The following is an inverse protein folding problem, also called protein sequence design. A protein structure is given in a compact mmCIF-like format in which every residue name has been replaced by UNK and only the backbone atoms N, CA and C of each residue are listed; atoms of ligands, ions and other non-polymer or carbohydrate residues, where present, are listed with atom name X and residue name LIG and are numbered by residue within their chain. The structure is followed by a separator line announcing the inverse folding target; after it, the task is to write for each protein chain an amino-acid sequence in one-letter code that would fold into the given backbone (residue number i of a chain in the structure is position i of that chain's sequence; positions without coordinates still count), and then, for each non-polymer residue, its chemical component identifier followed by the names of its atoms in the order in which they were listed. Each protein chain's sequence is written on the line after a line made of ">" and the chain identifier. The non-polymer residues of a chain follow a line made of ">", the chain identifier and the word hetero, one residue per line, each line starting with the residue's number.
data_IF_093266478490
#
_entry.id   IF_093266478490
#
_cell.length_a   1.000
_cell.length_b   1.000
_cell.length_c   1.000
_cell.angle_alpha   90.00
_cell.angle_beta   90.00
_cell.angle_gamma   90.00
#
_symmetry.space_group_name_H-M   'P 1'
#
loop_
_entity.id
_entity.type
_entity.pdbx_description
1 polymer ?
#
# COMPACT_ATOMS: atom_id res chain seq x y z
N UNK A 1 12.29 14.38 13.28
CA UNK A 1 11.51 13.13 14.88
C UNK A 1 12.86 12.25 14.83
N UNK A 2 13.05 12.30 16.53
CA UNK A 2 14.00 11.53 16.70
C UNK A 2 14.06 9.50 16.40
N UNK A 3 14.11 8.71 15.50
CA UNK A 3 13.84 7.59 15.47
C UNK A 3 13.08 6.70 17.01
N UNK A 4 13.48 7.63 18.21
CA UNK A 4 13.60 7.10 19.55
C UNK A 4 12.11 6.92 19.88
N UNK A 5 11.00 7.16 19.14
CA UNK A 5 9.23 7.42 19.45
C UNK A 5 8.97 6.17 18.43
N UNK A 6 9.43 5.31 17.71
CA UNK A 6 8.44 4.83 16.33
C UNK A 6 7.36 3.91 16.74
N UNK A 7 7.39 3.30 18.47
CA UNK A 7 6.47 2.60 18.72
C UNK A 7 5.14 3.46 18.69
N UNK A 8 5.35 4.88 19.53
CA UNK A 8 4.42 5.46 20.06
C UNK A 8 3.44 5.87 18.78
N UNK A 9 4.38 6.80 17.52
CA UNK A 9 4.49 7.32 16.30
C UNK A 9 2.72 6.55 15.61
N UNK A 10 3.55 4.82 15.27
CA UNK A 10 2.95 3.90 15.00
C UNK A 10 1.65 3.64 15.90
N UNK A 11 1.79 3.68 16.90
CA UNK A 11 0.42 3.47 17.93
C UNK A 11 -0.85 4.40 17.33
N UNK A 12 -0.12 5.53 17.72
CA UNK A 12 -1.16 7.02 17.07
C UNK A 12 -1.72 6.86 15.65
N UNK A 13 -0.54 6.55 14.67
CA UNK A 13 -1.61 6.32 13.43
C UNK A 13 -2.20 5.37 13.52
N UNK A 14 -2.39 4.39 13.69
CA UNK A 14 -3.14 3.56 13.91
C UNK A 14 -4.69 3.42 14.36
N UNK A 15 -4.46 3.99 15.70
CA UNK A 15 -5.52 4.46 16.27
C UNK A 15 -6.55 5.49 15.02
N UNK A 16 -5.65 6.56 14.86
CA UNK A 16 -6.17 7.29 13.77
C UNK A 16 -7.02 6.70 12.81
N UNK A 17 -6.28 5.89 11.90
CA UNK A 17 -6.57 5.11 10.95
C UNK A 17 -7.96 3.96 11.31
N UNK A 18 -8.31 3.44 12.53
CA UNK A 18 -9.34 2.56 13.65
C UNK A 18 -10.25 3.41 13.61
N UNK A 19 -9.75 4.88 13.90
CA UNK A 19 -11.26 5.87 13.74
C UNK A 19 -11.94 6.52 12.82
N UNK A 20 -11.28 6.53 11.48
CA UNK A 20 -11.70 6.77 10.16
C UNK A 20 -12.33 4.87 9.81
N UNK A 21 -11.99 4.22 9.98
CA UNK A 21 -12.98 2.74 9.85
C UNK A 21 -14.01 2.84 10.66
N UNK A 22 -14.22 3.08 11.46
CA UNK A 22 -15.25 3.59 12.87
C UNK A 22 -16.30 4.12 12.21
N UNK A 23 -15.78 6.03 11.35
CA UNK A 23 -16.82 6.42 10.99
C UNK A 23 -17.16 5.99 9.64
N UNK A 24 -16.40 5.26 8.90
CA UNK A 24 -17.13 4.26 7.50
C UNK A 24 -18.29 3.91 7.86
N UNK A 25 -18.24 2.65 8.61
CA UNK A 25 -19.09 1.83 8.65
C UNK A 25 -20.24 2.37 9.32
N UNK A 26 -19.75 3.24 10.26
CA UNK A 26 -21.28 3.85 11.30
C UNK A 26 -21.86 4.64 9.85
N UNK A 27 -21.37 5.57 8.65
CA UNK A 27 -21.72 5.90 7.90
C UNK A 27 -22.36 5.23 6.47
N UNK A 28 -21.87 4.18 6.04
CA UNK A 28 -22.44 2.91 5.51
C UNK A 28 -23.99 2.36 6.10
N UNK A 29 -23.98 2.72 7.44
CA UNK A 29 -25.26 1.28 8.19
C UNK A 29 -26.38 3.21 7.92
N UNK A 30 -25.96 4.58 7.93
CA UNK A 30 -26.41 5.38 7.76
C UNK A 30 -27.02 5.60 6.39
N UNK A 31 -26.23 5.56 5.63
CA UNK A 31 -26.45 6.28 4.22
C UNK A 31 -26.33 7.78 3.85
N UNK A 32 -25.83 7.99 4.78
CA UNK A 32 -25.17 9.19 4.50
C UNK A 32 -23.99 9.84 3.64
N UNK A 33 -24.18 10.39 2.69
CA UNK A 33 -23.48 11.27 1.15
C UNK A 33 -22.12 11.33 1.64
N UNK A 34 -21.46 11.46 1.08
CA UNK A 34 -19.63 11.55 1.43
C UNK A 34 -19.82 12.85 1.35
N UNK A 35 -18.89 13.82 2.92
CA UNK A 35 -18.86 15.32 2.16
C UNK A 35 -17.49 15.41 1.68
N UNK A 36 -17.13 16.75 1.27
CA UNK A 36 -15.32 16.83 0.55
C UNK A 36 -14.47 16.93 1.70
N UNK A 37 -14.67 16.53 2.81
CA UNK A 37 -13.59 16.85 3.79
C UNK A 37 -12.85 15.35 4.06
N UNK A 38 -14.07 14.59 3.78
CA UNK A 38 -14.00 13.19 3.88
C UNK A 38 -13.16 12.65 2.63
N UNK A 39 -12.76 12.97 1.32
CA UNK A 39 -12.37 12.35 0.14
C UNK A 39 -10.84 13.00 0.60
N UNK A 40 -10.70 13.96 1.47
CA UNK A 40 -9.21 14.37 1.67
C UNK A 40 -8.52 12.93 1.93
N UNK A 41 -6.97 12.78 1.38
CA UNK A 41 -6.20 11.41 1.98
C UNK A 41 -6.07 11.61 3.62
N UNK A 42 -6.25 9.91 3.92
CA UNK A 42 -6.43 9.36 5.10
C UNK A 42 -4.84 9.06 5.63
N UNK A 43 -4.22 9.40 4.86
CA UNK A 43 -2.86 8.61 5.33
C UNK A 43 -2.39 9.30 6.46
N UNK A 44 -1.42 8.99 7.39
CA UNK A 44 -0.41 9.49 8.37
C UNK A 44 0.98 9.49 8.60
N UNK A 45 1.72 10.45 8.38
CA UNK A 45 2.41 10.88 8.39
C UNK A 45 3.36 10.26 9.53
N UNK A 46 4.34 9.49 9.53
CA UNK A 46 4.89 8.94 10.74
C UNK A 46 6.19 9.32 11.36
N UNK A 47 7.17 9.56 9.59
CA UNK A 47 8.56 9.77 9.41
C UNK A 47 8.42 10.86 8.88
N UNK A 48 9.36 11.74 8.79
CA UNK A 48 10.08 12.32 7.91
C UNK A 48 11.89 12.32 7.14
N UNK A 49 11.79 12.78 6.45
CA UNK A 49 13.64 12.64 5.52
C UNK A 49 14.08 11.09 6.03
N UNK A 50 13.64 9.94 5.84
CA UNK A 50 13.80 8.57 5.33
C UNK A 50 14.26 8.19 4.39
N UNK A 51 15.55 8.08 3.96
CA UNK A 51 16.28 7.45 2.84
C UNK A 51 15.53 6.08 2.34
N UNK A 52 15.52 5.83 1.11
CA UNK A 52 15.14 3.95 0.89
C UNK A 52 15.82 2.67 1.68
N UNK A 53 17.17 3.37 1.97
CA UNK A 53 17.76 2.10 3.05
C UNK A 53 17.40 2.04 4.04
N UNK A 54 17.16 3.04 4.86
CA UNK A 54 16.79 2.97 5.99
C UNK A 54 15.22 2.51 6.14
N UNK A 55 14.26 2.91 5.25
CA UNK A 55 12.83 2.43 4.92
C UNK A 55 13.17 0.81 5.22
N UNK A 56 14.09 0.40 4.17
CA UNK A 56 14.38 -1.67 4.26
C UNK A 56 14.43 -2.21 5.75
N UNK A 57 15.28 -1.56 6.00
CA UNK A 57 16.17 -1.72 7.24
C UNK A 57 15.14 -1.70 8.52
N UNK A 58 14.66 -0.86 8.84
CA UNK A 58 13.88 -0.21 9.58
C UNK A 58 11.85 -0.46 9.75
N UNK A 59 11.59 -0.18 8.36
CA UNK A 59 10.43 0.02 8.63
C UNK A 59 9.73 -1.26 7.98
N UNK A 60 10.16 -1.60 6.66
CA UNK A 60 9.76 -2.87 6.52
C UNK A 60 9.22 -3.96 7.42
N UNK A 61 9.99 -4.19 8.00
CA UNK A 61 9.57 -5.08 9.61
C UNK A 61 9.18 -5.05 10.54
N UNK A 62 8.77 -3.36 11.15
CA UNK A 62 8.10 -3.26 12.23
C UNK A 62 6.73 -3.12 12.06
N UNK A 63 6.63 -2.57 10.68
CA UNK A 63 4.65 -2.59 10.42
C UNK A 63 3.94 -3.52 10.94
N UNK A 64 4.51 -4.42 10.45
CA UNK A 64 3.66 -5.78 10.78
C UNK A 64 3.14 -6.16 12.55
N UNK A 65 3.87 -5.52 13.13
CA UNK A 65 3.76 -5.48 14.87
C UNK A 65 2.76 -4.54 14.88
N UNK A 66 2.63 -3.73 14.27
CA UNK A 66 1.65 -2.48 14.49
C UNK A 66 0.35 -2.62 13.75
N UNK A 67 0.18 -3.78 13.00
CA UNK A 67 -0.95 -4.20 11.97
C UNK A 67 -1.55 -3.16 10.85
N UNK A 68 -0.88 -2.18 10.58
CA UNK A 68 -0.85 -1.01 9.36
C UNK A 68 0.15 -1.64 8.23
N UNK A 69 -0.61 -0.83 7.26
CA UNK A 69 0.57 -0.50 5.79
C UNK A 69 1.19 0.32 5.69
N UNK A 70 2.00 0.11 5.03
CA UNK A 70 3.35 1.31 5.09
C UNK A 70 3.75 1.53 4.06
N UNK A 71 4.02 2.91 3.55
CA UNK A 71 4.94 3.10 2.01
C UNK A 71 5.78 4.35 2.72
N UNK A 72 6.38 3.98 1.46
CA UNK A 72 7.77 5.54 1.56
C UNK A 72 7.38 6.68 0.41
N UNK A 73 7.18 8.00 0.96
CA UNK A 73 6.70 8.64 -0.35
C UNK A 73 7.54 10.01 0.19
N UNK A 74 8.06 9.70 -0.90
CA UNK A 74 9.09 11.58 -1.31
C UNK A 74 9.91 11.64 0.56
N UNK A 75 10.43 10.94 0.71
CA UNK A 75 11.26 10.39 1.89
C UNK A 75 10.39 10.32 3.30
N UNK A 76 9.10 10.45 2.87
CA UNK A 76 8.04 10.20 4.36
C UNK A 76 8.02 9.00 4.75
N UNK A 77 7.88 8.52 5.50
CA UNK A 77 6.66 7.04 6.00
C UNK A 77 5.50 7.45 6.43
N UNK A 78 4.79 6.74 5.57
CA UNK A 78 3.44 7.26 6.43
C UNK A 78 2.74 5.54 6.24
N UNK A 79 1.53 5.31 6.89
CA UNK A 79 0.62 4.35 7.19
C UNK A 79 -0.50 5.39 6.29
N UNK A 80 -1.43 4.08 5.75
CA UNK A 80 -2.16 4.48 4.53
C UNK A 80 -3.59 3.12 4.92
N UNK A 81 -2.91 1.88 5.39
CA UNK A 81 -4.39 1.23 5.55
C UNK A 81 -4.14 0.25 6.70
N UNK A 82 -5.06 -0.29 7.64
CA UNK A 82 -5.24 -1.50 8.36
C UNK A 82 -5.30 -2.70 7.99
N UNK A 83 -4.26 -3.42 8.51
CA UNK A 83 -4.19 -5.00 8.24
C UNK A 83 -5.31 -5.04 9.11
N UNK A 84 -6.13 -5.73 7.96
CA UNK A 84 -7.62 -6.22 8.57
C UNK A 84 -7.81 -7.39 8.16
N UNK A 85 -8.54 -8.24 8.52
CA UNK A 85 -8.82 -9.72 8.16
C UNK A 85 -9.53 -9.88 6.78
N UNK A 86 -10.95 -8.85 6.56
CA UNK A 86 -11.29 -8.32 5.39
C UNK A 86 -10.90 -8.06 4.26
N UNK A 87 -9.94 -7.39 4.61
CA UNK A 87 -8.89 -7.02 3.40
C UNK A 87 -8.04 -8.39 2.39
N UNK A 88 -7.55 -8.93 3.71
CA UNK A 88 -6.61 -10.00 3.74
C UNK A 88 -7.29 -11.56 2.57
N UNK A 89 -8.49 -11.84 2.93
CA UNK A 89 -9.28 -12.51 2.57
C UNK A 89 -10.25 -11.89 0.85
N UNK A 90 -10.35 -10.43 0.57
CA UNK A 90 -10.44 -10.31 -0.29
C UNK A 90 -9.43 -10.53 -1.24
N UNK A 91 -7.93 -9.83 -0.96
CA UNK A 91 -6.56 -10.35 -2.14
C UNK A 91 -6.68 -11.45 -2.21
N UNK A 92 -6.82 -12.25 -0.88
CA UNK A 92 -6.51 -13.92 -0.92
C UNK A 92 -7.67 -14.73 -1.67
N UNK A 93 -9.15 -14.02 -1.68
CA UNK A 93 -10.01 -14.72 -3.18
C UNK A 93 -9.35 -13.83 -4.58
N UNK A 94 -9.47 -12.80 -4.67
CA UNK A 94 -9.03 -12.40 -6.27
C UNK A 94 -7.92 -13.28 -6.78
N UNK A 95 -6.66 -13.41 -5.98
CA UNK A 95 -5.09 -13.97 -6.75
C UNK A 95 -6.05 -15.56 -7.68
N UNK A 96 -6.66 -16.49 -6.59
CA UNK A 96 -6.75 -17.48 -7.65
C UNK A 96 -7.53 -17.96 -8.91
N UNK A 97 -8.81 -16.41 -8.16
CA UNK A 97 -9.89 -15.95 -9.71
C UNK A 97 -8.85 -15.58 -10.81
N UNK A 98 -7.90 -14.62 -10.67
CA UNK A 98 -6.70 -14.23 -11.94
C UNK A 98 -5.96 -15.26 -12.11
N UNK A 99 -5.54 -16.01 -11.06
CA UNK A 99 -4.89 -17.31 -11.83
C UNK A 99 -5.58 -18.56 -12.56
N UNK A 100 -6.49 -18.39 -11.87
CA UNK A 100 -7.63 -19.43 -12.54
C UNK A 100 -8.42 -18.82 -14.09
N UNK A 101 -7.64 -17.07 -14.85
CA UNK A 101 -7.92 -16.53 -16.22
C UNK A 101 -7.47 -17.27 -16.98
N UNK A 102 -5.69 -17.50 -16.64
CA UNK A 102 -4.60 -18.08 -17.66
C UNK A 102 -3.58 -18.20 -16.62
N UNK A 103 -2.80 -19.26 -17.85
CA UNK A 103 -1.47 -19.92 -16.68
C UNK A 103 -0.11 -19.20 -17.44
N UNK A 104 -0.60 -18.19 -18.30
CA UNK A 104 0.61 -16.62 -18.98
C UNK A 104 0.59 -15.80 -17.89
N UNK A 105 0.18 -15.59 -16.84
CA UNK A 105 0.57 -14.76 -16.23
C UNK A 105 1.26 -15.04 -14.78
N UNK A 106 2.07 -13.89 -14.29
CA UNK A 106 2.65 -14.37 -13.29
C UNK A 106 1.68 -13.35 -11.90
N UNK A 107 1.28 -13.79 -10.76
CA UNK A 107 0.89 -12.85 -9.73
C UNK A 107 1.75 -12.81 -8.47
N UNK A 108 1.72 -11.79 -8.18
CA UNK A 108 2.77 -11.09 -6.91
C UNK A 108 1.66 -10.74 -6.10
N UNK A 109 1.90 -10.96 -4.71
CA UNK A 109 1.28 -10.16 -3.67
C UNK A 109 1.45 -9.67 -2.85
N UNK A 110 1.61 -8.40 -2.27
CA UNK A 110 2.26 -7.38 -1.49
C UNK A 110 3.42 -6.84 -1.83
N UNK A 111 4.02 -6.87 -3.32
CA UNK A 111 5.21 -6.31 -3.65
C UNK A 111 5.33 -5.24 -3.33
N UNK A 112 6.49 -4.92 -2.79
CA UNK A 112 6.90 -3.55 -2.77
C UNK A 112 7.96 -3.14 -3.92
N UNK A 113 7.55 -1.57 -4.69
CA UNK A 113 7.67 -1.26 -6.28
C UNK A 113 8.47 0.24 -5.62
N UNK A 114 9.54 0.10 -5.72
CA UNK A 114 10.20 1.42 -6.30
C UNK A 114 9.71 2.63 -7.54
N UNK A 115 9.18 3.68 -7.01
CA UNK A 115 8.50 4.38 -8.24
C UNK A 115 9.09 5.54 -7.96
N UNK A 116 8.90 6.26 -8.98
CA UNK A 116 9.75 7.54 -9.31
C UNK A 116 11.31 7.99 -9.73
N UNK A 117 11.74 8.65 -9.84
CA UNK A 117 13.77 8.76 -10.28
C UNK A 117 14.85 8.63 -9.23
N UNK A 118 14.12 9.16 -7.74
CA UNK A 118 14.55 9.80 -6.86
C UNK A 118 14.99 9.09 -5.42
N UNK A 119 14.70 7.88 -5.81
CA UNK A 119 14.86 6.68 -4.79
C UNK A 119 14.08 7.08 -3.04
N UNK A 120 13.09 7.97 -3.05
CA UNK A 120 12.16 7.87 -2.30
C UNK A 120 11.34 7.89 -2.26
N UNK A 121 10.59 6.99 -2.80
CA UNK A 121 9.11 6.17 -2.78
C UNK A 121 9.11 4.99 -3.36
N UNK A 122 8.61 4.03 -1.84
CA UNK A 122 8.40 2.58 -2.85
C UNK A 122 6.62 2.75 -2.08
N UNK A 123 5.75 2.27 -3.26
CA UNK A 123 4.27 1.78 -2.84
C UNK A 123 4.62 0.23 -2.53
N UNK A 124 3.71 0.14 -1.78
CA UNK A 124 3.65 -1.82 -1.77
C UNK A 124 2.00 -2.08 -2.64
N UNK A 125 2.00 -2.69 -3.44
CA UNK A 125 1.23 -2.94 -4.58
C UNK A 125 0.89 -4.26 -4.45
N UNK A 126 -0.79 -4.32 -3.90
CA UNK A 126 -1.58 -5.08 -3.38
C UNK A 126 -1.57 -6.64 -4.53
N UNK A 127 -1.66 -6.40 -4.99
CA UNK A 127 -1.41 -7.21 -6.65
C UNK A 127 -1.01 -6.75 -7.60
N UNK A 128 0.27 -7.33 -7.99
CA UNK A 128 0.98 -6.86 -9.57
C UNK A 128 0.72 -8.52 -10.24
N UNK A 129 0.58 -8.05 -11.68
CA UNK A 129 0.41 -9.30 -12.67
C UNK A 129 1.87 -8.86 -13.81
N UNK A 130 2.17 -9.80 -14.32
CA UNK A 130 2.75 -9.61 -15.37
C UNK A 130 2.88 -10.89 -16.05
N UNK A 131 3.38 -10.98 -17.44
CA UNK A 131 3.39 -11.78 -18.07
C UNK A 131 4.58 -12.91 -18.06
N UNK A 132 4.08 -14.08 -17.60
CA UNK A 132 4.99 -15.36 -17.20
C UNK A 132 5.93 -15.58 -18.12
N UNK A 133 7.02 -15.00 -17.62
CA UNK A 133 8.80 -15.58 -18.49
C UNK A 133 8.80 -16.86 -18.69
N UNK A 134 8.99 -17.13 -20.09
CA UNK A 134 9.64 -18.53 -20.20
C UNK A 134 10.72 -19.47 -19.65
N UNK A 135 11.41 -18.52 -18.66
CA UNK A 135 13.15 -18.56 -18.03
C UNK A 135 12.69 -18.14 -16.74
N UNK A 136 12.93 -18.39 -15.46
CA UNK A 136 13.31 -18.60 -14.29
C UNK A 136 14.14 -17.23 -14.43
N UNK A 137 13.11 -15.98 -14.22
CA UNK A 137 14.49 -14.61 -13.95
C UNK A 137 15.37 -15.16 -13.32
N UNK A 138 16.55 -13.81 -13.68
CA UNK A 138 18.14 -13.70 -12.92
C UNK A 138 17.65 -13.74 -11.18
N UNK A 139 18.69 -13.67 -10.64
CA UNK A 139 18.76 -12.75 -9.48
C UNK A 139 19.00 -11.39 -9.70
N UNK A 140 18.06 -10.51 -8.93
CA UNK A 140 18.13 -9.31 -9.32
C UNK A 140 16.82 -8.93 -9.98
N UNK A 141 15.93 -9.71 -10.62
CA UNK A 141 14.71 -9.45 -11.59
C UNK A 141 13.88 -8.34 -10.86
N UNK A 142 13.73 -7.22 -11.18
CA UNK A 142 12.53 -6.44 -10.85
C UNK A 142 11.41 -6.64 -11.92
N UNK A 143 9.76 -6.97 -11.50
CA UNK A 143 9.07 -7.48 -12.04
C UNK A 143 8.46 -6.06 -13.17
N UNK A 144 8.12 -6.21 -14.22
CA UNK A 144 7.47 -5.47 -14.75
C UNK A 144 5.84 -5.61 -14.95
N UNK A 145 5.67 -5.13 -14.13
CA UNK A 145 4.00 -5.15 -14.19
C UNK A 145 3.37 -4.82 -15.36
N UNK A 146 2.05 -5.43 -15.91
CA UNK A 146 0.95 -4.69 -16.50
C UNK A 146 -0.19 -4.95 -16.57
N UNK A 147 -0.26 -4.92 -15.40
CA UNK A 147 -1.12 -4.97 -14.48
C UNK A 147 -1.04 -4.73 -12.96
N UNK A 148 -1.47 -3.48 -11.90
CA UNK A 148 -1.50 -3.44 -11.01
C UNK A 148 -3.01 -3.53 -10.64
N UNK A 149 -3.51 -4.48 -9.06
CA UNK A 149 -4.77 -4.31 -8.38
C UNK A 149 -4.21 -3.46 -7.27
N UNK A 150 -4.84 -2.42 -6.72
CA UNK A 150 -5.14 -1.87 -5.55
C UNK A 150 -6.69 -1.88 -4.40
N UNK A 151 -6.54 -1.98 -3.60
CA UNK A 151 -7.25 -2.42 -2.75
C UNK A 151 -7.17 -1.49 -1.54
N UNK A 152 -8.55 -1.17 -1.35
CA UNK A 152 -8.46 0.31 -0.41
C UNK A 152 -9.49 -0.45 0.47
N UNK A 153 -9.75 -0.49 1.98
CA UNK A 153 -10.98 -0.22 3.04
C UNK A 153 -11.07 1.18 4.00
N UNK A 154 -9.59 1.61 4.01
CA UNK A 154 -9.46 2.71 5.04
C UNK A 154 -9.11 4.12 4.08
N UNK A 155 -8.21 3.65 3.04
CA UNK A 155 -7.48 4.68 1.95
C UNK A 155 -8.95 4.89 1.26
N UNK A 156 -8.25 6.15 0.91
CA UNK A 156 -9.88 6.87 0.14
C UNK A 156 -9.90 6.92 -1.32
N UNK A 157 -10.90 6.83 -2.08
CA UNK A 157 -10.82 6.36 -3.95
C UNK A 157 -9.44 7.23 -4.10
N UNK A 158 -9.39 8.33 -3.69
CA UNK A 158 -8.43 9.99 -4.41
C UNK A 158 -6.96 9.21 -4.46
N UNK A 159 -6.83 8.64 -2.92
CA UNK A 159 -5.62 8.08 -3.00
C UNK A 159 -5.08 6.80 -3.56
N UNK A 160 -6.27 6.15 -3.40
CA UNK A 160 -6.07 4.95 -4.52
C UNK A 160 -5.84 5.41 -5.86
N UNK A 161 -6.86 6.00 -6.62
CA UNK A 161 -6.51 6.93 -7.73
C UNK A 161 -4.87 7.57 -8.60
N UNK A 162 -4.36 8.39 -7.06
CA UNK A 162 -2.96 9.03 -7.11
C UNK A 162 -1.70 7.74 -6.92
N UNK A 163 -2.21 6.80 -6.64
CA UNK A 163 -1.33 5.64 -7.16
C UNK A 163 -1.15 5.52 -8.44
N UNK A 164 -2.04 5.33 -9.21
CA UNK A 164 -2.23 5.03 -10.64
C UNK A 164 -1.11 5.75 -11.39
N UNK A 165 -1.08 7.39 -11.14
CA UNK A 165 -0.20 7.95 -11.76
C UNK A 165 0.76 7.84 -11.71
N UNK A 166 1.65 7.53 -10.18
CA UNK A 166 2.79 7.14 -9.75
C UNK A 166 3.43 6.02 -10.29
N UNK A 167 2.29 4.60 -10.66
CA UNK A 167 2.87 3.21 -10.58
C UNK A 167 2.90 3.79 -12.80
N UNK A 168 2.23 4.32 -13.31
CA UNK A 168 2.72 4.63 -14.85
C UNK A 168 3.58 5.72 -15.22
N UNK A 169 4.19 6.46 -14.24
CA UNK A 169 5.14 7.86 -14.60
C UNK A 169 6.35 6.86 -14.64
N UNK A 170 6.70 5.74 -13.94
CA UNK A 170 7.99 4.93 -14.34
C UNK A 170 7.79 4.63 -15.65
N UNK A 171 6.66 4.39 -16.51
CA UNK A 171 6.41 3.45 -18.14
C UNK A 171 6.84 4.39 -19.11
N UNK A 172 8.52 4.52 -18.97
CA UNK A 172 8.48 5.28 -20.25
C UNK A 172 9.75 4.63 -20.60
#
# INVERSE_FOLDING_TARGET
>A
MLISNIEENFKLARNALLDFDKKDIIRENSKEEVTAEETRPREIVIFYDVTLEKYHQKFLQEYRRFSVYVRLVKGKVITYEILSPPYASLVADLIPILAGWTNRLKIYAELDMIVGNENDTVNCANIVIEPRHVSAPGTGYVPWPRMIIEVGKTETIESLNSLAEEYFSNSV
#
